data_IF_009868924151
#
_entry.id   IF_009868924151
#
_cell.length_a   1.000
_cell.length_b   1.000
_cell.length_c   1.000
_cell.angle_alpha   90.00
_cell.angle_beta   90.00
_cell.angle_gamma   90.00
#
_symmetry.space_group_name_H-M   'P 1'
#
loop_
_entity.id
_entity.type
_entity.pdbx_description
1 polymer ?
#
# COMPACT_ATOMS: atom_id res chain seq x y z
N UNK A 1 37.99 3.57 23.84
CA UNK A 1 36.37 3.46 23.01
C UNK A 1 36.33 5.57 23.38
N UNK A 2 36.19 5.91 22.57
CA UNK A 2 35.28 7.44 22.72
C UNK A 2 33.83 6.95 22.77
N UNK A 3 33.25 7.08 23.69
CA UNK A 3 32.03 7.19 24.22
C UNK A 3 31.76 8.60 24.18
N UNK A 4 30.82 9.67 23.42
CA UNK A 4 30.16 10.30 23.79
C UNK A 4 30.78 12.14 23.28
N UNK A 5 31.18 11.98 22.15
CA UNK A 5 31.57 13.17 21.01
C UNK A 5 30.80 13.19 19.64
N UNK A 6 30.64 12.18 19.14
CA UNK A 6 30.08 12.31 17.58
C UNK A 6 28.06 11.78 17.41
N UNK A 7 27.78 10.67 18.48
CA UNK A 7 26.39 9.86 19.04
C UNK A 7 25.28 11.40 19.45
N UNK A 8 24.94 11.88 18.42
CA UNK A 8 23.74 12.52 18.98
C UNK A 8 22.22 12.22 18.49
N UNK A 9 21.16 12.53 18.89
CA UNK A 9 20.05 11.81 18.43
C UNK A 9 19.58 12.73 17.11
N UNK A 10 20.55 14.17 16.53
CA UNK A 10 20.08 14.93 15.52
C UNK A 10 20.95 13.95 14.58
N UNK A 11 21.90 13.53 14.81
CA UNK A 11 22.93 12.43 13.49
C UNK A 11 21.85 11.37 13.47
N UNK A 12 21.46 11.17 14.78
CA UNK A 12 20.49 9.49 14.33
C UNK A 12 19.40 9.69 13.09
N UNK A 13 18.56 10.91 13.41
CA UNK A 13 17.50 11.49 12.74
C UNK A 13 17.76 11.59 11.35
N UNK A 14 19.18 12.23 11.24
CA UNK A 14 19.37 12.52 10.13
C UNK A 14 19.84 11.24 8.83
N UNK A 15 20.30 10.22 9.73
CA UNK A 15 20.17 8.93 9.03
C UNK A 15 19.11 8.12 8.61
N UNK A 16 17.75 8.87 9.02
CA UNK A 16 16.37 8.22 8.61
C UNK A 16 16.65 6.86 8.82
N UNK A 17 16.67 6.68 10.38
CA UNK A 17 17.05 5.01 11.36
C UNK A 17 15.68 4.33 10.72
N UNK A 18 15.55 2.98 10.24
CA UNK A 18 14.51 2.00 9.89
C UNK A 18 13.90 1.80 11.62
N UNK A 19 12.65 1.22 11.99
CA UNK A 19 12.15 1.05 13.03
C UNK A 19 12.82 0.31 13.55
N UNK A 20 13.40 -0.77 13.08
CA UNK A 20 14.23 -2.02 14.06
C UNK A 20 15.49 -1.00 14.37
N UNK A 21 16.24 -0.31 13.60
CA UNK A 21 17.30 0.20 14.00
C UNK A 21 16.51 1.20 15.80
N UNK A 22 15.43 1.79 15.49
CA UNK A 22 14.84 2.78 16.52
C UNK A 22 14.78 1.74 17.50
N UNK A 23 14.44 0.38 17.60
CA UNK A 23 14.13 -0.52 18.57
C UNK A 23 15.08 -1.30 19.17
N UNK A 24 16.38 -1.13 18.39
CA UNK A 24 17.67 -1.56 19.04
C UNK A 24 18.08 -0.62 20.18
N UNK A 25 18.00 0.60 19.40
CA UNK A 25 18.37 1.95 20.29
C UNK A 25 17.85 2.18 21.26
N UNK A 26 16.66 2.11 21.52
CA UNK A 26 15.76 2.16 22.91
C UNK A 26 16.08 1.01 23.40
N UNK A 27 16.17 0.08 23.05
CA UNK A 27 16.36 -1.13 24.00
C UNK A 27 17.75 -1.37 24.61
N UNK A 28 18.65 -0.85 24.21
CA UNK A 28 19.68 -0.78 24.92
C UNK A 28 19.84 1.17 26.04
N UNK A 29 19.17 2.14 25.06
CA UNK A 29 18.84 3.36 26.17
C UNK A 29 17.77 2.33 27.64
N UNK A 30 17.27 1.68 27.30
CA UNK A 30 16.23 0.72 28.27
C UNK A 30 17.27 0.11 29.59
N UNK A 31 17.61 -0.94 28.88
CA UNK A 31 18.81 -1.57 29.83
C UNK A 31 20.08 -0.95 30.59
N UNK A 32 20.77 0.51 29.71
CA UNK A 32 21.50 1.59 30.61
C UNK A 32 20.45 2.35 31.88
N UNK A 33 19.68 2.93 31.23
CA UNK A 33 18.49 3.30 32.44
C UNK A 33 18.19 2.51 33.37
N UNK A 34 18.29 0.82 33.32
CA UNK A 34 18.04 0.01 34.25
C UNK A 34 19.68 -0.25 35.24
N UNK A 35 20.58 -0.17 34.45
CA UNK A 35 21.68 -0.44 34.67
C UNK A 35 22.06 0.93 36.11
N UNK A 36 21.48 1.83 35.23
CA UNK A 36 22.18 3.00 35.99
C UNK A 36 21.20 3.13 37.39
N UNK A 37 19.80 2.72 37.02
CA UNK A 37 19.19 3.36 38.51
C UNK A 37 19.10 1.93 39.30
N UNK A 38 18.87 0.77 38.64
CA UNK A 38 18.83 -0.26 39.82
C UNK A 38 20.06 -1.12 40.57
N UNK A 39 21.29 -1.30 39.20
CA UNK A 39 22.74 -2.04 39.27
C UNK A 39 23.45 -1.36 40.02
N UNK A 40 23.65 -0.11 40.10
CA UNK A 40 24.76 1.26 40.40
C UNK A 40 24.31 1.31 41.93
N UNK A 41 24.74 0.64 42.72
CA UNK A 41 24.57 1.00 44.05
C UNK A 41 25.33 2.09 44.97
N UNK A 42 24.54 2.64 45.53
CA UNK A 42 24.88 4.58 46.27
C UNK A 42 26.40 4.88 46.86
N UNK A 43 26.57 3.36 47.23
CA UNK A 43 28.14 2.95 47.60
C UNK A 43 28.78 1.80 48.71
N UNK A 44 29.96 1.87 47.88
CA UNK A 44 30.15 1.25 48.50
C UNK A 44 31.76 0.93 49.33
N UNK A 45 32.30 0.10 50.20
CA UNK A 45 33.81 0.30 50.97
C UNK A 45 34.81 -0.54 50.08
N UNK A 46 35.44 0.02 49.80
CA UNK A 46 36.86 -0.93 48.96
C UNK A 46 37.99 -0.80 50.22
N UNK A 47 38.62 -1.40 50.81
CA UNK A 47 39.56 -0.86 51.75
C UNK A 47 39.28 -0.56 53.06
N UNK A 48 39.77 0.80 52.97
CA UNK A 48 39.83 2.05 53.70
C UNK A 48 39.15 2.82 53.24
N UNK A 49 39.00 3.02 51.71
CA UNK A 49 38.13 4.34 50.97
C UNK A 49 36.77 4.06 50.89
N UNK A 50 35.81 4.54 51.37
CA UNK A 50 34.20 4.76 50.66
C UNK A 50 33.95 5.45 49.42
N UNK A 51 33.50 4.67 48.41
CA UNK A 51 32.96 5.55 47.18
C UNK A 51 31.79 5.70 47.33
N UNK A 52 31.45 7.05 47.19
CA UNK A 52 29.54 7.54 46.95
C UNK A 52 29.43 7.83 45.74
N UNK A 53 29.06 6.98 44.68
CA UNK A 53 28.34 7.05 43.66
C UNK A 53 26.84 7.29 43.20
N UNK A 54 26.22 7.85 43.96
CA UNK A 54 24.63 8.71 44.12
C UNK A 54 24.81 10.10 43.54
N UNK A 55 26.05 10.61 43.89
CA UNK A 55 26.07 11.84 42.80
C UNK A 55 26.59 11.68 40.94
N UNK A 56 26.92 10.82 40.93
CA UNK A 56 27.30 10.20 39.40
C UNK A 56 25.77 9.49 39.07
N UNK A 57 24.58 8.51 39.77
CA UNK A 57 23.69 8.39 39.50
C UNK A 57 22.95 9.25 38.78
N UNK A 58 22.85 9.94 39.74
CA UNK A 58 22.00 11.45 39.66
C UNK A 58 22.26 12.43 38.55
N UNK A 59 23.61 12.08 38.15
CA UNK A 59 23.96 12.79 36.77
C UNK A 59 23.67 12.09 35.43
N UNK A 60 24.07 10.80 35.43
CA UNK A 60 23.58 10.03 34.55
C UNK A 60 22.35 9.72 34.12
N UNK A 61 21.40 9.10 34.99
CA UNK A 61 19.57 8.94 35.08
C UNK A 61 19.21 10.23 34.33
N UNK A 62 19.18 11.62 34.24
CA UNK A 62 18.82 12.46 33.36
C UNK A 62 19.09 12.43 31.91
N UNK A 63 20.41 12.21 31.98
CA UNK A 63 20.72 12.28 30.43
C UNK A 63 20.58 10.82 29.70
N UNK A 64 20.11 9.80 29.77
CA UNK A 64 19.40 8.67 29.37
C UNK A 64 17.95 8.57 29.30
N UNK A 65 17.56 9.65 30.37
CA UNK A 65 15.59 9.40 30.29
C UNK A 65 15.65 10.57 29.31
N UNK A 66 16.63 11.88 28.95
CA UNK A 66 16.90 12.52 28.02
C UNK A 66 16.39 12.02 26.13
N UNK A 67 17.78 10.96 26.46
CA UNK A 67 17.83 9.70 24.73
C UNK A 67 16.29 9.44 24.88
N UNK A 68 15.73 8.94 26.10
CA UNK A 68 14.94 7.71 25.86
C UNK A 68 13.69 8.35 24.97
N UNK A 69 13.42 9.61 25.81
CA UNK A 69 12.20 10.79 25.34
C UNK A 69 12.44 11.23 24.02
N UNK A 70 13.66 11.50 23.22
CA UNK A 70 13.91 11.94 22.30
C UNK A 70 13.50 10.86 20.85
N UNK A 71 13.95 9.96 21.78
CA UNK A 71 14.10 8.50 20.91
C UNK A 71 12.28 8.56 20.75
N UNK A 72 11.63 8.46 21.97
CA UNK A 72 10.09 8.40 21.31
C UNK A 72 9.64 9.10 20.73
N UNK A 73 9.88 10.53 20.97
CA UNK A 73 9.36 11.78 19.94
C UNK A 73 9.77 11.46 18.45
N UNK A 74 10.80 10.27 18.19
CA UNK A 74 11.20 9.96 16.81
C UNK A 74 10.65 9.16 16.04
N UNK A 75 10.00 8.11 16.77
CA UNK A 75 9.20 7.00 17.26
C UNK A 75 7.91 7.41 17.08
N UNK A 76 7.33 8.12 17.35
CA UNK A 76 5.89 8.90 17.29
C UNK A 76 5.55 9.94 16.12
N UNK A 77 6.71 10.90 15.97
CA UNK A 77 6.56 11.12 14.54
C UNK A 77 6.77 10.30 13.35
N UNK A 78 7.44 8.97 13.52
CA UNK A 78 7.51 8.11 12.53
C UNK A 78 5.94 7.10 12.37
N UNK A 79 5.33 7.24 13.44
CA UNK A 79 4.06 6.50 13.86
C UNK A 79 3.20 6.86 12.92
N UNK A 80 3.23 7.89 13.30
CA UNK A 80 1.96 9.20 12.48
C UNK A 80 2.26 9.18 11.00
N UNK A 81 3.52 9.28 10.20
CA UNK A 81 3.67 9.39 9.04
C UNK A 81 3.54 8.01 8.45
N UNK A 82 3.85 6.80 9.12
CA UNK A 82 3.74 5.50 8.91
C UNK A 82 2.21 5.24 8.61
N UNK A 83 1.17 5.23 9.61
CA UNK A 83 0.08 5.26 9.33
C UNK A 83 -0.56 5.90 8.42
N UNK A 84 -0.18 7.20 8.29
CA UNK A 84 -1.13 7.99 7.12
C UNK A 84 -1.16 7.66 5.89
N UNK A 85 0.55 7.01 5.39
CA UNK A 85 0.94 5.95 4.39
C UNK A 85 0.19 4.90 4.36
N UNK A 86 0.09 4.22 5.46
CA UNK A 86 -0.71 2.92 5.09
C UNK A 86 -2.33 2.79 5.25
N UNK A 87 -2.37 4.22 5.72
CA UNK A 87 -4.41 4.30 5.37
C UNK A 87 -4.26 4.60 3.98
N UNK A 88 -3.79 5.84 3.63
CA UNK A 88 -3.88 6.18 2.70
C UNK A 88 -3.51 5.12 1.20
N UNK A 89 -3.06 4.42 1.16
CA UNK A 89 -2.83 2.88 0.45
C UNK A 89 -4.17 1.72 0.64
N UNK A 90 -4.66 1.75 2.01
CA UNK A 90 -5.91 1.27 1.95
C UNK A 90 -7.18 1.73 1.37
N UNK A 91 -6.85 3.25 1.53
CA UNK A 91 -8.18 3.68 1.14
C UNK A 91 -8.66 3.70 -0.71
N UNK A 92 -6.92 3.86 -1.16
CA UNK A 92 -6.59 4.03 -2.18
C UNK A 92 -7.44 2.44 -2.76
N UNK A 93 -6.89 1.42 -2.45
CA UNK A 93 -6.84 0.11 -2.55
C UNK A 93 -8.86 -0.21 -2.64
N UNK A 94 -9.36 0.09 -1.35
CA UNK A 94 -10.55 0.12 -1.18
C UNK A 94 -11.28 0.98 -2.53
N UNK A 95 -11.13 2.16 -2.55
CA UNK A 95 -11.52 2.55 -3.82
C UNK A 95 -12.11 2.28 -5.20
N UNK A 96 -10.50 1.55 -5.37
CA UNK A 96 -10.48 1.41 -6.43
C UNK A 96 -11.00 -0.53 -6.72
N UNK A 97 -11.24 -1.10 -5.48
CA UNK A 97 -12.28 -2.34 -5.48
C UNK A 97 -13.90 -2.16 -5.54
N UNK A 98 -14.02 -0.80 -5.13
CA UNK A 98 -15.66 -0.24 -5.24
C UNK A 98 -16.09 0.45 -6.45
N UNK A 99 -15.11 0.50 -7.73
CA UNK A 99 -15.60 0.51 -8.99
C UNK A 99 -16.39 -0.76 -9.56
N UNK A 100 -17.15 -0.60 -10.42
CA UNK A 100 -18.20 -1.70 -10.50
C UNK A 100 -18.34 -1.37 -12.13
N UNK A 101 -17.49 -2.37 -12.62
CA UNK A 101 -16.82 -1.90 -14.57
C UNK A 101 -18.53 -2.71 -15.67
N UNK A 102 -18.30 -1.43 -16.52
CA UNK A 102 -19.42 -1.79 -17.10
C UNK A 102 -19.21 -2.00 -18.51
N UNK A 103 -17.99 -1.94 -19.33
CA UNK A 103 -17.52 -2.10 -20.25
C UNK A 103 -16.68 -3.66 -19.81
N UNK A 104 -16.14 -4.41 -21.20
CA UNK A 104 -15.65 -5.21 -21.57
C UNK A 104 -14.33 -5.20 -20.55
N UNK A 105 -13.97 -4.00 -21.42
CA UNK A 105 -11.86 -3.30 -20.80
C UNK A 105 -12.52 -3.08 -19.78
N UNK A 106 -12.72 -2.68 -19.39
CA UNK A 106 -12.81 -1.74 -17.61
C UNK A 106 -12.94 -3.43 -17.05
N UNK A 107 -13.69 -4.35 -17.48
CA UNK A 107 -13.69 -5.52 -16.28
C UNK A 107 -12.61 -6.35 -16.29
N UNK A 108 -12.03 -5.86 -17.51
CA UNK A 108 -10.40 -7.05 -17.76
C UNK A 108 -9.21 -5.84 -17.13
N UNK A 109 -9.53 -4.40 -16.97
CA UNK A 109 -8.49 -3.84 -16.10
C UNK A 109 -8.87 -4.14 -14.66
N UNK A 110 -10.17 -4.13 -14.22
CA UNK A 110 -10.81 -4.35 -13.02
C UNK A 110 -10.42 -5.95 -12.71
N UNK A 111 -10.09 -6.77 -12.99
CA UNK A 111 -9.55 -8.16 -12.71
C UNK A 111 -8.07 -8.32 -12.49
N UNK A 112 -7.62 -7.24 -13.36
CA UNK A 112 -5.67 -7.14 -14.02
C UNK A 112 -5.60 -6.62 -12.14
N UNK A 113 -6.68 -5.21 -11.94
CA UNK A 113 -6.42 -4.65 -10.60
C UNK A 113 -6.48 -5.40 -9.54
N UNK A 114 -7.62 -6.68 -9.51
CA UNK A 114 -7.81 -7.16 -8.43
C UNK A 114 -6.70 -8.22 -8.16
N UNK A 115 -5.80 -9.00 -8.94
CA UNK A 115 -4.74 -9.93 -8.98
C UNK A 115 -3.68 -9.10 -8.20
N UNK A 116 -3.65 -8.00 -8.71
CA UNK A 116 -2.14 -6.95 -8.40
C UNK A 116 -2.38 -7.17 -7.06
N UNK A 117 -3.33 -6.29 -6.74
CA UNK A 117 -4.17 -6.25 -4.88
C UNK A 117 -3.78 -7.13 -3.73
N UNK A 118 -4.30 -8.76 -4.84
CA UNK A 118 -3.70 -9.86 -3.97
C UNK A 118 -2.40 -9.98 -4.03
N UNK A 119 -1.67 -9.55 -4.64
CA UNK A 119 -0.28 -10.02 -4.59
C UNK A 119 0.42 -9.22 -3.51
N UNK A 120 0.13 -7.66 -3.82
CA UNK A 120 0.43 -6.56 -3.06
C UNK A 120 -0.04 -6.72 -1.69
N UNK A 121 -0.93 -7.59 -1.11
CA UNK A 121 -1.29 -7.68 -0.24
C UNK A 121 -0.88 -8.09 1.34
N UNK A 122 0.35 -8.78 0.81
CA UNK A 122 1.15 -8.97 2.14
C UNK A 122 2.12 -7.55 2.29
N UNK A 123 2.40 -7.47 1.35
CA UNK A 123 3.39 -6.02 1.32
C UNK A 123 2.42 -4.78 2.08
N UNK A 124 1.19 -5.17 2.25
CA UNK A 124 0.55 -4.11 2.74
C UNK A 124 0.04 -4.34 4.36
N UNK A 125 -0.21 -5.85 4.29
CA UNK A 125 -0.26 -6.34 5.93
C UNK A 125 1.40 -5.67 6.85
N UNK A 126 2.52 -6.14 5.72
CA UNK A 126 3.64 -5.71 6.62
C UNK A 126 4.05 -4.56 6.74
N UNK A 127 3.55 -3.53 6.22
CA UNK A 127 3.17 -1.94 5.80
C UNK A 127 2.42 -2.02 7.98
N UNK A 128 1.36 -2.29 8.06
CA UNK A 128 0.28 -2.15 9.20
C UNK A 128 1.11 -3.07 10.17
N UNK A 129 1.97 -4.19 10.61
CA UNK A 129 2.36 -4.80 11.12
C UNK A 129 3.60 -3.94 11.62
N UNK A 130 4.54 -2.80 10.76
CA UNK A 130 5.33 -2.40 11.44
C UNK A 130 4.82 -1.26 11.92
N UNK A 131 3.43 -0.54 12.05
CA UNK A 131 2.93 0.72 12.72
C UNK A 131 2.25 0.02 13.74
N UNK A 132 1.65 -1.37 14.15
CA UNK A 132 1.13 -2.29 15.46
C UNK A 132 2.68 -2.26 16.07
N UNK A 133 3.86 -2.66 15.67
CA UNK A 133 5.34 -2.61 16.32
C UNK A 133 5.31 -1.28 17.16
N UNK A 134 5.06 -0.46 16.43
CA UNK A 134 5.22 0.95 16.75
C UNK A 134 4.51 1.44 17.60
N UNK A 135 3.55 1.50 17.88
CA UNK A 135 2.75 1.59 18.76
C UNK A 135 2.82 0.26 20.21
N UNK A 136 3.20 -0.61 20.11
CA UNK A 136 3.50 -1.41 20.97
C UNK A 136 5.02 -0.84 21.76
N UNK A 137 5.99 -0.05 20.97
CA UNK A 137 7.20 0.09 21.49
C UNK A 137 6.90 1.13 22.22
N UNK A 138 6.00 2.36 21.79
CA UNK A 138 5.17 3.38 22.16
C UNK A 138 4.74 3.18 23.45
N UNK A 139 3.59 2.03 23.79
CA UNK A 139 3.40 1.83 24.89
C UNK A 139 3.35 1.26 25.71
N UNK A 140 4.79 0.20 25.34
CA UNK A 140 5.57 -0.52 26.73
C UNK A 140 6.97 0.27 26.76
N UNK A 141 6.98 1.91 26.38
CA UNK A 141 8.57 2.51 27.20
C UNK A 141 8.48 2.77 28.22
N UNK A 142 9.19 3.32 28.69
CA UNK A 142 9.85 3.84 29.79
C UNK A 142 8.88 4.50 30.40
N UNK A 143 8.57 5.49 29.81
CA UNK A 143 7.55 6.52 30.15
C UNK A 143 6.18 6.43 30.21
N UNK A 144 5.85 5.18 29.08
CA UNK A 144 4.26 4.33 29.13
C UNK A 144 3.43 5.72 27.98
N UNK A 145 4.14 6.22 27.31
CA UNK A 145 3.21 7.39 26.16
C UNK A 145 2.44 6.40 26.00
N UNK A 146 1.19 7.87 26.79
CA UNK A 146 -0.49 7.71 26.12
C UNK A 146 -0.37 8.38 24.68
N UNK A 147 -0.39 7.51 23.92
CA UNK A 147 -0.66 8.48 22.02
C UNK A 147 -1.62 9.52 22.00
N UNK A 148 -1.41 10.77 21.46
CA UNK A 148 -2.27 11.51 21.24
C UNK A 148 -3.46 11.24 20.52
N UNK A 149 -5.14 11.40 20.68
CA UNK A 149 -6.10 10.91 20.60
C UNK A 149 -6.12 11.03 19.02
N UNK A 150 -5.64 11.88 18.40
CA UNK A 150 -5.72 12.13 17.11
C UNK A 150 -4.79 10.84 15.99
N UNK A 151 -3.64 10.54 16.92
CA UNK A 151 -3.01 8.83 16.90
C UNK A 151 -3.65 7.88 16.44
N UNK A 152 -4.56 7.88 18.07
CA UNK A 152 -5.28 7.14 18.53
C UNK A 152 -6.50 6.38 17.10
N UNK A 153 -7.39 7.29 16.89
CA UNK A 153 -7.75 7.17 15.73
C UNK A 153 -7.36 7.09 14.36
N UNK A 154 -6.69 7.34 14.01
CA UNK A 154 -5.77 7.23 13.22
C UNK A 154 -5.26 5.51 13.01
N UNK A 155 -5.10 5.34 13.99
CA UNK A 155 -4.83 3.04 14.38
C UNK A 155 -5.78 2.79 14.23
N UNK A 156 -6.91 3.35 14.54
CA UNK A 156 -8.38 2.58 14.84
C UNK A 156 -8.72 2.47 12.93
N UNK A 157 -8.61 4.20 12.44
CA UNK A 157 -9.01 4.27 10.96
C UNK A 157 -8.36 2.81 9.98
N UNK A 158 -6.75 2.85 10.30
CA UNK A 158 -6.46 1.74 9.25
C UNK A 158 -6.44 0.63 9.86
N UNK A 159 -6.69 -0.15 11.31
CA UNK A 159 -7.43 -1.76 11.62
C UNK A 159 -8.35 -2.10 11.05
N UNK A 160 -9.39 -0.71 10.98
CA UNK A 160 -10.61 -0.73 10.41
C UNK A 160 -10.36 -1.31 8.60
N UNK A 161 -9.58 -0.34 8.50
CA UNK A 161 -9.15 -0.22 6.72
C UNK A 161 -8.83 -1.46 6.57
N UNK A 162 -7.62 -2.09 7.23
CA UNK A 162 -7.25 -3.65 6.59
C UNK A 162 -8.05 -4.85 6.64
N UNK A 163 -9.15 -4.30 7.47
CA UNK A 163 -10.18 -5.47 7.74
C UNK A 163 -11.06 -5.19 6.35
N UNK A 164 -11.01 -3.82 6.13
CA UNK A 164 -12.48 -3.84 5.36
C UNK A 164 -11.92 -4.33 4.19
N UNK A 165 -10.71 -3.79 3.69
CA UNK A 165 -9.89 -4.17 2.37
C UNK A 165 -9.58 -5.72 2.34
N UNK A 166 -9.34 -6.49 3.21
CA UNK A 166 -9.39 -7.99 2.74
C UNK A 166 -10.93 -8.45 2.90
N UNK A 167 -12.52 -7.94 3.35
CA UNK A 167 -13.21 -8.57 3.40
C UNK A 167 -13.68 -8.11 1.67
N UNK A 168 -13.49 -6.96 1.74
CA UNK A 168 -13.78 -6.87 0.22
C UNK A 168 -13.02 -6.78 -1.01
N UNK A 169 -12.01 -7.25 -1.29
CA UNK A 169 -11.06 -7.89 -2.24
C UNK A 169 -11.71 -9.58 -2.23
N UNK A 170 -11.95 -10.24 -0.99
CA UNK A 170 -12.75 -11.34 -1.31
C UNK A 170 -14.21 -11.27 -1.72
N UNK A 171 -14.83 -10.41 -1.54
CA UNK A 171 -16.20 -10.21 -2.33
C UNK A 171 -16.25 -9.88 -3.54
N UNK A 172 -15.40 -8.77 -4.37
CA UNK A 172 -14.99 -8.48 -5.55
C UNK A 172 -14.60 -9.63 -6.36
N UNK A 173 -13.35 -10.25 -5.65
CA UNK A 173 -12.99 -11.35 -6.64
C UNK A 173 -14.09 -12.84 -7.48
N UNK A 174 -15.03 -12.91 -5.52
CA UNK A 174 -16.18 -13.38 -5.90
C UNK A 174 -16.85 -13.25 -6.85
N UNK A 175 -17.46 -12.34 -6.40
CA UNK A 175 -18.44 -11.72 -7.85
C UNK A 175 -18.18 -11.44 -9.10
N UNK A 176 -16.58 -11.08 -9.11
CA UNK A 176 -15.70 -11.28 -10.47
C UNK A 176 -15.92 -12.55 -11.49
N UNK A 177 -15.77 -13.64 -10.36
CA UNK A 177 -15.61 -14.95 -11.01
C UNK A 177 -16.66 -15.49 -11.05
N UNK A 178 -17.93 -14.92 -10.57
CA UNK A 178 -19.19 -15.05 -11.36
C UNK A 178 -19.94 -14.94 -12.01
N UNK A 179 -19.11 -13.52 -12.11
CA UNK A 179 -19.72 -12.62 -13.78
C UNK A 179 -18.65 -13.13 -14.68
N UNK A 180 -17.54 -13.44 -14.87
CA UNK A 180 -16.96 -14.59 -15.53
C UNK A 180 -17.71 -15.40 -16.69
N UNK A 181 -18.23 -16.39 -16.29
CA UNK A 181 -19.27 -17.26 -17.38
C UNK A 181 -19.75 -15.87 -17.93
N UNK A 182 -20.67 -15.62 -18.07
CA UNK A 182 -21.93 -14.31 -18.47
C UNK A 182 -20.44 -13.11 -19.37
N UNK A 183 -19.66 -12.77 -18.80
CA UNK A 183 -18.96 -11.92 -19.99
C UNK A 183 -18.03 -12.58 -21.26
N UNK A 184 -18.03 -13.93 -20.60
CA UNK A 184 -17.56 -14.94 -21.83
C UNK A 184 -18.58 -15.11 -22.99
N UNK A 185 -19.68 -15.29 -22.43
CA UNK A 185 -20.60 -15.45 -22.97
C UNK A 185 -20.85 -14.52 -24.28
N UNK A 186 -21.15 -13.06 -23.24
CA UNK A 186 -21.28 -11.96 -24.35
C UNK A 186 -20.07 -11.38 -25.40
N UNK A 187 -18.93 -12.23 -24.77
CA UNK A 187 -17.60 -12.01 -25.88
C UNK A 187 -17.86 -13.16 -27.31
N UNK A 188 -18.68 -14.49 -26.53
CA UNK A 188 -18.06 -15.36 -28.44
C UNK A 188 -19.33 -14.71 -28.93
N UNK A 189 -20.59 -14.04 -27.78
CA UNK A 189 -21.92 -13.58 -29.13
C UNK A 189 -21.33 -12.87 -30.03
N UNK A 190 -20.52 -11.41 -29.03
CA UNK A 190 -20.22 -10.39 -30.29
C UNK A 190 -19.59 -10.88 -30.97
N UNK A 191 -18.24 -12.11 -30.82
CA UNK A 191 -17.53 -12.52 -32.11
C UNK A 191 -18.61 -13.23 -32.81
N UNK A 192 -19.64 -14.03 -32.16
CA UNK A 192 -19.94 -14.45 -33.67
C UNK A 192 -21.16 -13.13 -34.32
N UNK A 193 -22.04 -12.27 -34.06
CA UNK A 193 -22.17 -11.19 -34.42
C UNK A 193 -20.92 -10.13 -35.49
N UNK A 194 -19.89 -10.28 -35.32
CA UNK A 194 -18.82 -9.45 -35.78
C UNK A 194 -18.45 -10.18 -36.85
N UNK A 195 -18.06 -11.56 -36.90
CA UNK A 195 -18.11 -12.89 -38.09
C UNK A 195 -19.09 -12.90 -39.02
N UNK A 196 -20.08 -13.02 -38.66
CA UNK A 196 -21.83 -12.66 -39.73
C UNK A 196 -21.57 -11.21 -40.37
N UNK A 197 -21.39 -10.16 -39.90
CA UNK A 197 -20.91 -9.18 -40.03
C UNK A 197 -20.10 -9.36 -41.38
N UNK A 198 -18.92 -9.47 -41.12
CA UNK A 198 -18.07 -9.40 -42.09
C UNK A 198 -18.45 -10.55 -43.21
N UNK A 199 -18.98 -11.71 -42.90
CA UNK A 199 -19.42 -12.44 -43.80
C UNK A 199 -20.28 -11.66 -44.93
N UNK A 200 -21.31 -11.37 -44.47
CA UNK A 200 -22.23 -10.25 -45.19
C UNK A 200 -21.35 -9.42 -45.56
N UNK A 201 -20.51 -8.42 -45.39
CA UNK A 201 -19.95 -7.72 -46.20
C UNK A 201 -18.98 -8.53 -47.39
N UNK A 202 -18.61 -9.40 -46.50
CA UNK A 202 -17.34 -10.38 -47.66
C UNK A 202 -18.46 -10.96 -48.99
N UNK A 203 -19.84 -11.52 -48.09
CA UNK A 203 -20.61 -11.60 -49.40
C UNK A 203 -21.50 -10.84 -50.53
N UNK A 204 -21.37 -9.17 -49.55
CA UNK A 204 -21.73 -8.35 -50.68
C UNK A 204 -20.82 -7.38 -51.42
N UNK A 205 -19.60 -7.94 -51.20
CA UNK A 205 -18.29 -7.47 -51.95
C UNK A 205 -18.19 -8.72 -53.11
N UNK A 206 -18.57 -9.94 -53.19
CA UNK A 206 -18.46 -10.90 -53.79
C UNK A 206 -20.29 -10.78 -54.82
N UNK A 207 -21.11 -9.91 -54.66
CA UNK A 207 -22.11 -9.61 -55.71
C UNK A 207 -22.93 -8.44 -55.88
N UNK A 208 -22.91 -8.36 -56.63
CA UNK A 208 -23.94 -7.04 -57.35
C UNK A 208 -23.21 -6.15 -57.80
N UNK A 209 -23.43 -4.57 -57.64
CA UNK A 209 -22.49 -3.60 -58.36
C UNK A 209 -21.05 -3.64 -58.63
N UNK A 210 -20.04 -4.57 -57.99
CA UNK A 210 -18.74 -4.80 -57.62
C UNK A 210 -18.68 -5.69 -58.99
N UNK A 211 -19.51 -6.96 -59.45
CA UNK A 211 -19.24 -8.10 -60.10
C UNK A 211 -19.91 -7.67 -61.67
N UNK A 212 -20.58 -6.89 -61.41
CA UNK A 212 -21.55 -6.14 -62.72
C UNK A 212 -20.63 -5.85 -63.63
N UNK A 213 -20.52 -6.01 -64.98
CA UNK A 213 -20.16 -5.21 -65.79
C UNK A 213 -20.51 -3.98 -66.62
N UNK A 214 -21.81 -3.92 -66.18
CA UNK A 214 -22.60 -2.71 -66.98
C UNK A 214 -22.75 -1.22 -65.39
N UNK A 215 -22.26 -1.94 -64.45
CA UNK A 215 -22.53 -0.37 -63.43
C UNK A 215 -21.82 0.71 -63.53
N UNK A 216 -21.80 1.84 -63.40
CA UNK A 216 -21.26 2.87 -63.75
C UNK A 216 -20.07 3.04 -62.12
N UNK A 217 -19.02 3.68 -62.87
CA UNK A 217 -17.56 3.80 -62.06
C UNK A 217 -17.91 4.48 -61.04
N UNK A 218 -19.15 5.64 -60.85
CA UNK A 218 -19.34 6.34 -59.95
C UNK A 218 -20.01 6.03 -59.04
N UNK A 219 -20.72 5.33 -59.19
CA UNK A 219 -21.53 4.49 -58.26
C UNK A 219 -21.27 3.57 -57.41
N UNK A 220 -20.28 2.47 -57.98
CA UNK A 220 -19.28 1.95 -57.45
C UNK A 220 -18.25 2.19 -56.43
N UNK A 221 -17.39 3.40 -57.00
CA UNK A 221 -16.88 4.23 -55.55
C UNK A 221 -17.28 4.72 -54.45
N UNK A 222 -19.05 4.95 -55.06
CA UNK A 222 -19.69 5.50 -53.48
C UNK A 222 -20.01 4.92 -52.52
N UNK A 223 -20.30 2.98 -53.27
CA UNK A 223 -20.57 2.26 -52.33
C UNK A 223 -19.08 1.84 -51.61
N UNK A 224 -18.08 1.89 -52.56
CA UNK A 224 -16.86 1.10 -51.42
C UNK A 224 -16.83 1.70 -50.62
N UNK A 225 -17.03 3.39 -50.54
CA UNK A 225 -16.79 4.41 -49.82
C UNK A 225 -17.33 4.30 -48.11
N UNK A 226 -18.74 3.88 -48.35
CA UNK A 226 -19.65 3.41 -47.91
C UNK A 226 -19.15 2.54 -46.76
N UNK A 227 -18.76 1.43 -47.82
CA UNK A 227 -18.15 0.00 -47.17
C UNK A 227 -17.02 0.24 -46.34
N UNK A 228 -15.95 1.19 -46.90
CA UNK A 228 -14.66 1.44 -46.08
C UNK A 228 -15.24 2.20 -44.75
N UNK A 229 -15.73 2.91 -45.22
CA UNK A 229 -16.37 3.49 -43.05
C UNK A 229 -16.87 2.47 -42.40
N UNK A 230 -17.88 1.36 -43.07
CA UNK A 230 -18.40 0.60 -42.48
C UNK A 230 -17.41 -0.27 -41.36
N UNK A 231 -16.19 -1.08 -42.53
CA UNK A 231 -14.91 -1.37 -42.39
C UNK A 231 -13.94 -0.63 -41.10
N UNK A 232 -13.97 0.75 -41.10
CA UNK A 232 -13.08 1.70 -40.12
C UNK A 232 -14.26 1.42 -38.84
N UNK A 233 -15.74 1.23 -38.82
CA UNK A 233 -16.45 1.31 -37.30
C UNK A 233 -15.95 -0.07 -36.51
N UNK A 234 -15.89 -0.62 -37.70
CA UNK A 234 -15.51 -2.48 -37.36
C UNK A 234 -14.15 -2.32 -36.73
N UNK A 235 -13.33 -2.46 -37.51
CA UNK A 235 -11.93 -1.95 -37.16
C UNK A 235 -12.04 -1.04 -35.62
N UNK A 236 -12.56 -0.08 -34.96
CA UNK A 236 -12.95 0.45 -34.09
C UNK A 236 -13.15 -0.36 -33.06
N UNK A 237 -14.44 -1.10 -32.94
CA UNK A 237 -14.59 -1.68 -32.12
C UNK A 237 -14.36 -3.15 -31.90
N UNK A 238 -13.48 -3.79 -32.72
CA UNK A 238 -12.57 -5.01 -32.57
C UNK A 238 -11.23 -4.25 -31.65
N UNK A 239 -10.63 -3.04 -31.49
CA UNK A 239 -9.50 -2.41 -30.62
C UNK A 239 -10.18 -2.11 -29.01
#
# INVERSE_FOLDING_TARGET
>A
HQFDEGWTIKHFRLANPTVEEIQKCMARQTAWHTDVDRNMRPGFAVGIFHIESRKLKNRLLPIVDKALMEMEELLLESFHSKCEDALRKYTNCIAALAFSPTSLSEFAEHISSQKKFKQDAPNLAKLSDQVELMYDLLTSSTHKLVLPSQDAVLLDELRSSKKSFIERLAIEWEKSRSRMPEIREDVDQNIAKLNLELHALDGSLSQGLFVDIHATPDTVIAEIEVMGATLSNIQQNAA
#
